data_IF_572896158418
#
_entry.id   IF_572896158418
#
_cell.length_a   1.000
_cell.length_b   1.000
_cell.length_c   1.000
_cell.angle_alpha   90.00
_cell.angle_beta   90.00
_cell.angle_gamma   90.00
#
_symmetry.space_group_name_H-M   'P 1'
#
loop_
_entity.id
_entity.type
_entity.pdbx_description
1 polymer ?
#
# COMPACT_ATOMS: atom_id res chain seq x y z
N UNK A 1 17.13 -29.22 39.44
CA UNK A 1 16.16 -28.79 38.95
C UNK A 1 15.40 -29.84 37.85
N UNK A 2 14.74 -30.14 37.79
CA UNK A 2 13.78 -31.22 36.64
C UNK A 2 13.46 -30.98 35.89
N UNK A 3 13.46 -31.71 34.80
CA UNK A 3 13.26 -31.04 33.16
C UNK A 3 12.14 -30.32 33.10
N UNK A 4 11.08 -31.07 33.51
CA UNK A 4 9.52 -29.94 33.38
C UNK A 4 9.83 -28.35 34.02
N UNK A 5 10.70 -27.84 35.24
CA UNK A 5 10.93 -26.94 35.64
C UNK A 5 12.35 -26.21 34.15
N UNK A 6 12.92 -26.65 34.20
CA UNK A 6 13.82 -26.11 32.65
C UNK A 6 12.87 -25.81 31.86
N UNK A 7 11.84 -26.28 31.41
CA UNK A 7 10.86 -26.25 30.49
C UNK A 7 9.68 -25.07 30.95
N UNK A 8 9.59 -24.89 32.25
CA UNK A 8 8.44 -24.03 32.45
C UNK A 8 9.50 -22.30 32.78
N UNK A 9 10.78 -22.87 33.17
CA UNK A 9 11.45 -21.26 32.84
C UNK A 9 11.65 -20.74 31.47
N UNK A 10 12.29 -21.62 30.77
CA UNK A 10 12.37 -21.67 29.47
C UNK A 10 11.01 -20.82 28.89
N UNK A 11 10.07 -21.11 28.96
CA UNK A 11 8.34 -20.74 28.66
C UNK A 11 8.58 -18.83 29.00
N UNK A 12 8.85 -19.03 30.33
CA UNK A 12 8.84 -17.78 30.80
C UNK A 12 10.15 -16.49 29.93
N UNK A 13 11.56 -17.34 30.15
CA UNK A 13 12.42 -16.64 29.18
C UNK A 13 11.92 -16.21 27.90
N UNK A 14 11.09 -17.09 27.00
CA UNK A 14 10.31 -16.87 25.75
C UNK A 14 9.48 -15.71 25.42
N UNK A 15 8.76 -15.84 26.28
CA UNK A 15 7.28 -14.55 26.74
C UNK A 15 8.14 -13.42 27.08
N UNK A 16 9.38 -13.48 28.02
CA UNK A 16 10.16 -12.42 27.98
C UNK A 16 10.85 -11.67 26.72
N UNK A 17 11.28 -12.51 26.21
CA UNK A 17 12.04 -12.21 24.67
C UNK A 17 11.31 -11.70 24.25
N UNK A 18 9.84 -12.05 23.96
CA UNK A 18 8.91 -11.55 22.87
C UNK A 18 8.80 -9.96 23.33
N UNK A 19 8.74 -9.40 24.36
CA UNK A 19 8.53 -8.27 24.40
C UNK A 19 9.54 -7.70 23.88
N UNK A 20 11.01 -7.64 24.09
CA UNK A 20 11.95 -7.23 23.33
C UNK A 20 12.00 -7.23 21.81
N UNK A 21 11.33 -8.07 21.50
CA UNK A 21 11.38 -7.99 19.95
C UNK A 21 10.35 -6.76 19.12
N UNK A 22 11.27 -5.97 18.34
CA UNK A 22 10.21 -5.19 17.40
C UNK A 22 9.62 -5.73 16.34
N UNK A 23 10.02 -6.93 15.62
CA UNK A 23 9.35 -7.60 14.22
C UNK A 23 8.06 -8.30 14.81
N UNK A 24 7.20 -7.60 14.31
CA UNK A 24 5.46 -8.01 14.92
C UNK A 24 5.57 -9.64 14.46
N UNK A 25 6.19 -10.55 13.39
CA UNK A 25 6.32 -11.58 13.03
C UNK A 25 7.03 -12.88 13.97
N UNK A 26 8.43 -12.13 14.39
CA UNK A 26 9.17 -12.67 15.26
C UNK A 26 8.99 -12.80 16.49
N UNK A 27 7.88 -11.67 16.97
CA UNK A 27 7.41 -11.95 18.54
C UNK A 27 5.91 -12.66 18.06
N UNK A 28 5.33 -13.06 17.05
CA UNK A 28 4.40 -14.08 16.57
C UNK A 28 4.95 -15.39 17.24
N UNK A 29 5.50 -15.23 16.60
CA UNK A 29 6.73 -16.84 16.20
C UNK A 29 6.88 -17.26 17.58
N UNK A 30 7.58 -16.43 18.39
CA UNK A 30 8.54 -16.70 19.63
C UNK A 30 6.88 -16.89 20.68
N UNK A 31 5.91 -16.42 20.80
CA UNK A 31 4.79 -16.10 21.24
C UNK A 31 3.79 -17.41 21.50
N UNK A 32 4.15 -18.09 20.14
CA UNK A 32 3.47 -19.39 19.94
C UNK A 32 4.59 -20.57 20.45
N UNK A 33 5.79 -20.65 20.03
CA UNK A 33 6.59 -21.22 20.59
C UNK A 33 7.16 -21.58 22.44
N UNK A 34 6.63 -20.33 23.21
CA UNK A 34 6.62 -20.13 24.49
C UNK A 34 5.60 -20.45 25.49
N UNK A 35 4.24 -20.49 24.20
CA UNK A 35 3.12 -21.19 24.28
C UNK A 35 2.93 -22.56 24.53
N UNK A 36 3.31 -23.20 23.82
CA UNK A 36 3.73 -24.77 23.31
C UNK A 36 4.54 -25.31 24.77
N UNK A 37 5.77 -24.66 25.56
CA UNK A 37 6.38 -24.75 26.34
C UNK A 37 5.66 -24.67 27.64
N UNK A 38 4.68 -23.70 27.73
CA UNK A 38 3.96 -23.48 29.14
C UNK A 38 3.21 -24.69 28.87
N UNK A 39 2.32 -24.87 28.03
CA UNK A 39 1.72 -26.16 27.86
C UNK A 39 2.25 -27.08 28.40
N UNK A 40 3.33 -27.70 27.74
CA UNK A 40 3.85 -28.69 28.06
C UNK A 40 4.39 -28.87 29.49
N UNK A 41 4.94 -27.90 30.54
CA UNK A 41 4.67 -27.39 31.79
C UNK A 41 3.45 -28.05 32.28
N UNK A 42 2.16 -26.70 32.29
CA UNK A 42 1.15 -27.37 32.61
C UNK A 42 0.37 -28.00 32.73
N UNK A 43 0.91 -29.52 32.03
CA UNK A 43 0.64 -30.86 32.16
C UNK A 43 1.29 -31.89 33.04
N UNK A 44 2.19 -31.17 32.87
CA UNK A 44 3.48 -32.83 33.45
C UNK A 44 3.86 -31.75 35.02
N UNK A 45 3.39 -30.84 35.53
CA UNK A 45 3.76 -30.23 37.01
C UNK A 45 3.20 -31.10 38.21
N UNK A 46 2.18 -31.62 37.63
CA UNK A 46 1.10 -31.59 38.73
C UNK A 46 0.53 -33.29 38.07
N UNK A 47 0.08 -34.01 39.18
CA UNK A 47 -0.62 -35.34 38.91
C UNK A 47 -1.94 -34.94 38.37
N UNK A 48 -2.58 -34.08 37.90
CA UNK A 48 -3.45 -33.71 37.08
C UNK A 48 -3.54 -32.24 36.60
N UNK A 49 -3.74 -32.19 35.34
CA UNK A 49 -3.48 -30.90 34.33
C UNK A 49 -4.08 -29.80 34.66
N UNK A 50 -2.94 -28.57 34.46
CA UNK A 50 -3.29 -27.23 34.95
C UNK A 50 -4.40 -27.13 33.84
N UNK A 51 -5.68 -27.19 33.54
CA UNK A 51 -6.50 -26.99 32.64
C UNK A 51 -6.87 -25.39 32.12
N UNK A 52 -6.85 -24.58 33.27
CA UNK A 52 -6.61 -23.14 32.70
C UNK A 52 -5.66 -22.31 32.18
N UNK A 53 -4.33 -23.18 32.02
CA UNK A 53 -2.66 -22.25 31.55
C UNK A 53 -3.21 -22.69 30.11
N UNK A 54 -3.62 -24.23 30.26
CA UNK A 54 -3.78 -24.96 28.85
C UNK A 54 -4.82 -24.27 28.09
N UNK A 55 -6.08 -23.82 28.57
CA UNK A 55 -6.57 -23.68 27.64
C UNK A 55 -6.33 -21.55 27.19
N UNK A 56 -5.68 -21.21 28.30
CA UNK A 56 -5.18 -19.75 27.98
C UNK A 56 -4.42 -19.95 26.42
N UNK A 57 -3.38 -21.00 26.99
CA UNK A 57 -2.32 -21.24 25.85
C UNK A 57 -2.89 -21.37 24.41
N UNK A 58 -4.10 -22.24 24.29
CA UNK A 58 -4.07 -22.66 23.01
C UNK A 58 -4.82 -21.51 22.53
N UNK A 59 -5.27 -21.15 23.17
CA UNK A 59 -6.17 -19.67 22.86
C UNK A 59 -5.16 -18.49 22.23
N UNK A 60 -3.96 -18.64 22.94
CA UNK A 60 -3.04 -17.83 22.49
C UNK A 60 -2.59 -17.62 21.23
N UNK A 61 -2.78 -19.03 21.16
CA UNK A 61 -1.75 -19.90 20.08
C UNK A 61 -2.59 -19.60 18.61
N UNK A 62 -3.91 -19.63 18.96
CA UNK A 62 -5.07 -19.80 17.54
C UNK A 62 -4.84 -18.08 17.59
N UNK A 63 -4.35 -16.75 18.23
CA UNK A 63 -4.94 -15.89 18.35
C UNK A 63 -3.49 -15.41 17.55
N UNK A 64 -2.65 -15.87 17.83
CA UNK A 64 -0.88 -15.50 17.53
C UNK A 64 -1.44 -16.45 15.92
N UNK A 65 -1.59 -17.27 15.82
CA UNK A 65 -2.09 -17.69 14.14
C UNK A 65 -2.60 -16.68 13.26
N UNK A 66 -3.49 -16.00 13.69
CA UNK A 66 -4.37 -15.42 13.01
C UNK A 66 -3.76 -14.05 12.49
N UNK A 67 -2.77 -13.48 13.41
CA UNK A 67 -1.95 -12.28 13.39
C UNK A 67 -1.10 -12.71 12.22
N UNK A 68 -0.55 -13.66 12.50
CA UNK A 68 0.21 -14.54 11.41
C UNK A 68 -0.11 -14.40 10.00
N UNK A 69 -1.47 -15.20 9.59
CA UNK A 69 -1.75 -15.21 8.33
C UNK A 69 -2.24 -13.77 8.15
N UNK A 70 -2.62 -12.80 8.77
CA UNK A 70 -3.28 -11.45 8.32
C UNK A 70 -1.78 -10.66 8.16
N UNK A 71 -0.62 -10.96 8.72
CA UNK A 71 0.46 -10.66 8.00
C UNK A 71 1.14 -11.34 6.74
N UNK A 72 1.09 -12.64 6.60
CA UNK A 72 1.66 -13.13 4.98
C UNK A 72 0.36 -12.46 3.89
N UNK A 73 -0.58 -12.65 4.22
CA UNK A 73 -1.87 -12.55 3.15
C UNK A 73 -1.78 -10.72 3.09
N UNK A 74 -1.40 -9.73 3.72
CA UNK A 74 -1.38 -8.05 3.97
C UNK A 74 -0.36 -8.01 3.14
N UNK A 75 0.75 -9.07 3.15
CA UNK A 75 2.06 -8.66 1.86
C UNK A 75 2.38 -9.25 0.91
N UNK A 76 1.13 -9.98 0.16
CA UNK A 76 0.29 -10.00 -1.36
C UNK A 76 1.46 -9.19 -2.19
N UNK A 77 2.77 -9.41 -2.33
CA UNK A 77 3.55 -8.53 -3.37
C UNK A 77 2.39 -8.21 -4.47
N UNK A 78 2.29 -6.56 -4.60
CA UNK A 78 1.88 -5.88 -5.59
C UNK A 78 3.13 -6.02 -6.39
N UNK A 79 2.38 -6.43 -7.98
CA UNK A 79 3.30 -6.76 -9.03
C UNK A 79 2.50 -5.31 -9.95
N UNK A 80 3.41 -4.33 -9.66
CA UNK A 80 2.95 -2.90 -10.82
C UNK A 80 3.51 -3.48 -12.13
N UNK A 81 3.08 -3.14 -13.15
CA UNK A 81 3.40 -2.81 -14.45
C UNK A 81 4.67 -1.87 -14.30
N UNK A 82 6.05 -2.01 -15.35
CA UNK A 82 6.36 -1.05 -15.73
C UNK A 82 6.28 0.64 -15.71
N UNK A 83 4.72 0.45 -16.23
CA UNK A 83 4.21 1.99 -16.44
C UNK A 83 3.64 2.43 -14.87
N UNK A 84 3.20 1.48 -14.24
CA UNK A 84 2.68 1.83 -12.93
C UNK A 84 3.54 2.03 -11.93
N UNK A 85 4.45 1.56 -12.17
CA UNK A 85 5.95 1.71 -11.32
C UNK A 85 6.54 3.17 -11.82
N UNK A 86 6.26 3.52 -13.12
CA UNK A 86 7.31 4.76 -12.83
C UNK A 86 6.02 5.97 -12.45
N UNK A 87 4.88 5.68 -12.96
CA UNK A 87 3.76 6.49 -12.29
C UNK A 87 4.38 6.75 -10.83
N UNK A 88 4.30 5.17 -10.34
CA UNK A 88 4.51 5.53 -8.78
C UNK A 88 5.74 6.60 -8.24
N UNK A 89 6.76 6.23 -9.27
CA UNK A 89 7.99 6.82 -8.82
C UNK A 89 7.64 8.38 -8.92
N UNK A 90 7.17 8.99 -10.21
CA UNK A 90 7.36 10.47 -10.67
C UNK A 90 6.52 11.15 -9.77
N UNK A 91 5.00 10.48 -9.02
CA UNK A 91 4.17 11.39 -8.84
C UNK A 91 3.45 10.77 -7.49
N UNK A 92 3.73 10.00 -6.66
CA UNK A 92 2.95 8.69 -5.51
C UNK A 92 4.36 8.61 -4.63
N UNK A 93 5.56 8.79 -4.59
CA UNK A 93 6.58 8.31 -3.90
C UNK A 93 6.04 8.48 -2.30
N UNK A 94 5.26 9.41 -1.89
CA UNK A 94 4.76 9.84 -0.43
C UNK A 94 3.94 8.11 -0.22
N UNK A 95 3.03 7.89 -1.29
CA UNK A 95 2.50 6.65 -0.41
C UNK A 95 3.49 5.70 -0.24
N UNK A 96 2.30 4.50 0.46
CA UNK A 96 2.94 3.35 0.01
C UNK A 96 1.99 2.32 -1.00
N UNK A 97 3.10 1.55 -1.27
CA UNK A 97 2.83 0.59 -2.83
C UNK A 97 1.36 -0.20 -2.62
N UNK A 98 0.80 -0.78 -1.27
CA UNK A 98 -0.42 -0.83 -1.64
C UNK A 98 -1.34 0.34 -1.53
N UNK A 99 -1.15 1.48 -0.48
CA UNK A 99 -2.19 2.37 -1.03
C UNK A 99 -2.15 3.32 -2.85
N UNK A 100 -1.22 3.18 -3.34
CA UNK A 100 -0.72 3.64 -4.75
C UNK A 100 -1.50 2.35 -5.48
N UNK A 101 -1.51 0.91 -5.11
CA UNK A 101 -2.04 -0.06 -6.05
C UNK A 101 -3.39 -0.18 -5.76
N UNK A 102 -4.28 0.13 -4.46
CA UNK A 102 -5.61 0.47 -4.45
C UNK A 102 -6.33 1.77 -5.25
N UNK A 103 -5.11 2.73 -5.41
CA UNK A 103 -5.56 4.07 -6.15
C UNK A 103 -5.58 3.49 -7.55
N UNK A 104 -4.61 3.04 -7.85
CA UNK A 104 -4.28 2.45 -9.85
C UNK A 104 -5.42 1.72 -10.32
N UNK A 105 -5.96 0.47 -9.20
CA UNK A 105 -6.90 -0.20 -9.70
C UNK A 105 -8.05 0.91 -10.06
N UNK A 106 -8.42 1.56 -9.24
CA UNK A 106 -9.92 2.50 -9.43
C UNK A 106 -9.54 3.34 -10.78
N UNK A 107 -8.15 3.27 -11.25
CA UNK A 107 -8.30 4.68 -12.79
C UNK A 107 -8.13 3.49 -13.85
N UNK A 108 -8.79 4.54 -14.50
CA UNK A 108 -8.74 4.08 -16.26
C UNK A 108 -7.86 5.53 -16.69
N UNK A 109 -7.19 3.90 -17.62
CA UNK A 109 -6.28 4.83 -18.58
C UNK A 109 -7.15 5.12 -20.15
N UNK A 110 -6.86 6.53 -20.29
CA UNK A 110 -7.20 7.10 -21.36
C UNK A 110 -6.64 7.91 -22.36
N UNK A 111 -6.60 7.41 -23.79
CA UNK A 111 -5.63 8.40 -24.50
C UNK A 111 -6.59 9.26 -25.21
N UNK A 112 -5.76 10.52 -25.19
CA UNK A 112 -6.45 11.61 -25.71
C UNK A 112 -6.39 12.15 -27.10
N UNK A 113 -6.78 12.58 -27.80
CA UNK A 113 -6.38 13.46 -29.84
C UNK A 113 -5.48 14.27 -29.53
N UNK A 114 -4.78 14.72 -30.37
CA UNK A 114 -4.05 16.22 -30.62
C UNK A 114 -5.33 16.97 -30.42
N UNK A 115 -5.07 18.24 -30.25
CA UNK A 115 -5.60 19.61 -29.97
C UNK A 115 -7.31 18.90 -29.61
N UNK A 116 -7.44 18.28 -29.04
CA UNK A 116 -9.24 17.96 -28.00
C UNK A 116 -8.59 18.87 -27.14
N UNK A 117 -9.79 19.05 -26.36
CA UNK A 117 -10.49 19.92 -24.89
C UNK A 117 -10.59 18.81 -24.28
N UNK A 118 -9.93 18.46 -23.29
CA UNK A 118 -10.19 18.01 -22.30
C UNK A 118 -11.33 18.00 -21.08
N UNK A 119 -10.76 19.49 -20.78
CA UNK A 119 -11.55 20.03 -19.98
C UNK A 119 -12.21 21.68 -20.66
N UNK A 120 -13.34 22.02 -20.25
CA UNK A 120 -13.80 23.36 -20.31
C UNK A 120 -13.89 24.56 -19.12
N UNK A 121 -13.88 25.50 -19.61
CA UNK A 121 -13.58 26.34 -18.09
C UNK A 121 -15.43 26.55 -18.10
N UNK A 122 -15.84 26.67 -16.81
CA UNK A 122 -16.58 26.74 -16.05
C UNK A 122 -17.67 25.45 -16.18
N UNK A 123 -16.70 24.34 -16.54
CA UNK A 123 -16.97 22.38 -16.22
C UNK A 123 -16.96 22.08 -15.11
N UNK A 124 -17.88 21.61 -14.17
CA UNK A 124 -17.88 20.98 -12.99
C UNK A 124 -17.25 20.08 -13.78
N UNK A 125 -15.98 19.32 -12.59
CA UNK A 125 -15.03 17.67 -12.62
C UNK A 125 -15.84 16.69 -11.65
N UNK A 126 -16.10 16.16 -12.62
CA UNK A 126 -16.58 14.35 -11.67
C UNK A 126 -15.29 13.70 -11.53
N UNK A 127 -14.41 13.84 -12.04
CA UNK A 127 -12.98 12.97 -12.15
C UNK A 127 -11.79 13.83 -12.58
N UNK A 128 -10.39 13.43 -11.74
CA UNK A 128 -9.34 14.06 -11.70
C UNK A 128 -8.60 13.21 -12.47
N UNK A 129 -7.93 14.32 -13.12
CA UNK A 129 -7.04 13.55 -14.76
C UNK A 129 -6.00 13.59 -14.35
N UNK A 130 -4.85 12.62 -14.72
CA UNK A 130 -3.00 13.20 -14.49
C UNK A 130 -2.64 12.68 -16.25
N UNK A 131 -1.21 13.51 -16.21
CA UNK A 131 -0.62 13.23 -17.42
C UNK A 131 0.31 12.32 -17.21
N UNK A 132 0.29 11.14 -18.28
CA UNK A 132 1.39 10.29 -17.48
C UNK A 132 2.44 9.98 -18.90
N UNK A 133 1.87 10.41 -19.94
CA UNK A 133 3.11 11.24 -21.44
C UNK A 133 2.36 12.24 -22.17
N UNK A 134 2.80 13.63 -22.45
CA UNK A 134 2.05 14.32 -23.09
C UNK A 134 2.16 15.87 -22.69
N UNK A 135 1.56 16.57 -23.03
CA UNK A 135 1.41 18.04 -23.23
C UNK A 135 0.02 18.50 -23.01
N UNK A 136 -0.49 19.37 -21.95
CA UNK A 136 -1.62 20.29 -22.39
C UNK A 136 -1.58 22.11 -22.12
N UNK A 137 -2.37 22.39 -23.02
CA UNK A 137 -2.25 23.58 -22.67
C UNK A 137 -3.65 24.17 -21.66
N UNK A 138 -2.83 25.16 -20.65
CA UNK A 138 -4.15 25.62 -19.93
C UNK A 138 -4.60 26.78 -20.52
N UNK A 139 -6.20 27.68 -21.07
CA UNK A 139 -6.42 27.91 -21.84
C UNK A 139 -7.31 29.04 -20.59
N UNK A 140 -7.48 30.50 -20.53
CA UNK A 140 -8.46 31.22 -19.57
C UNK A 140 -8.84 31.95 -20.90
N UNK A 141 -10.46 31.95 -20.92
CA UNK A 141 -10.60 33.14 -22.29
C UNK A 141 -10.24 33.06 -23.39
N UNK A 142 -9.73 31.46 -24.38
CA UNK A 142 -8.68 31.60 -25.11
C UNK A 142 -7.51 31.40 -25.13
N UNK A 143 -6.81 32.46 -24.11
CA UNK A 143 -5.75 32.60 -24.43
C UNK A 143 -4.70 31.63 -23.24
N UNK A 144 -3.62 30.83 -24.03
CA UNK A 144 -2.93 30.16 -23.35
C UNK A 144 -2.41 30.84 -22.07
N UNK A 145 -2.16 30.37 -20.50
CA UNK A 145 -2.03 30.93 -19.64
C UNK A 145 0.01 30.10 -18.88
N UNK A 146 -1.04 28.68 -19.16
CA UNK A 146 0.26 27.89 -18.91
C UNK A 146 0.04 26.69 -19.60
N UNK A 147 1.04 26.05 -19.09
CA UNK A 147 1.23 24.37 -20.00
C UNK A 147 1.49 23.17 -18.85
N UNK A 148 1.08 21.93 -18.78
CA UNK A 148 1.33 20.87 -17.92
C UNK A 148 1.84 19.85 -18.45
N UNK A 149 2.81 19.23 -18.37
CA UNK A 149 3.86 17.91 -18.60
C UNK A 149 3.16 16.50 -17.79
N UNK A 150 3.79 16.00 -18.17
CA UNK A 150 3.82 14.51 -17.69
C UNK A 150 4.07 14.53 -15.96
N UNK A 151 3.39 14.06 -15.21
CA UNK A 151 3.54 13.55 -13.45
C UNK A 151 2.81 14.37 -13.56
N UNK A 152 1.80 15.76 -14.09
CA UNK A 152 0.89 16.65 -13.28
C UNK A 152 -0.45 16.70 -13.24
N UNK A 153 -0.88 16.64 -12.37
CA UNK A 153 -2.94 16.64 -12.70
C UNK A 153 -3.20 18.00 -13.12
N UNK A 154 -4.40 17.56 -13.83
CA UNK A 154 -5.67 18.36 -14.10
C UNK A 154 -7.07 18.02 -13.59
N UNK A 155 -7.07 19.59 -13.24
CA UNK A 155 -8.45 19.62 -12.54
C UNK A 155 -8.24 19.59 -10.95
N UNK A 156 -7.13 19.55 -10.16
CA UNK A 156 -6.63 19.04 -9.08
C UNK A 156 -8.15 20.28 -7.93
N UNK A 157 -7.70 21.59 -8.60
CA UNK A 157 -8.54 22.52 -7.78
C UNK A 157 -9.46 21.91 -7.61
N UNK A 158 -10.33 21.85 -9.34
CA UNK A 158 -11.78 21.92 -9.25
C UNK A 158 -12.50 20.92 -8.45
N UNK A 159 -11.40 19.98 -8.65
CA UNK A 159 -11.89 18.67 -7.80
C UNK A 159 -11.82 18.41 -6.54
N UNK A 160 -11.01 18.95 -5.81
CA UNK A 160 -11.08 19.11 -4.56
C UNK A 160 -12.04 20.39 -4.11
N UNK A 161 -12.43 21.43 -4.37
CA UNK A 161 -13.13 22.57 -3.99
C UNK A 161 -14.34 22.18 -4.55
N UNK A 162 -15.05 21.69 -5.40
CA UNK A 162 -16.42 21.22 -6.50
C UNK A 162 -16.39 22.07 -6.48
N UNK A 163 -15.43 23.20 -7.33
CA UNK A 163 -15.95 24.66 -8.09
C UNK A 163 -15.93 24.18 -9.62
N UNK A 164 -16.64 25.22 -10.22
CA UNK A 164 -16.57 24.71 -11.66
C UNK A 164 -15.04 25.00 -11.83
N UNK A 165 -14.18 24.55 -13.17
CA UNK A 165 -13.14 24.55 -13.84
C UNK A 165 -12.92 25.85 -14.27
N UNK A 166 -11.53 26.50 -13.47
CA UNK A 166 -11.30 28.06 -14.03
C UNK A 166 -10.77 28.25 -15.39
N UNK A 167 -10.38 27.31 -15.60
CA UNK A 167 -9.81 26.96 -17.31
C UNK A 167 -10.37 26.06 -18.04
N UNK A 168 -9.85 26.02 -19.36
CA UNK A 168 -10.16 25.03 -20.01
C UNK A 168 -8.49 24.23 -20.40
N UNK A 169 -8.72 23.54 -20.74
CA UNK A 169 -7.27 22.55 -20.89
C UNK A 169 -7.28 21.96 -21.71
N UNK A 170 -6.75 21.85 -23.02
CA UNK A 170 -6.54 21.29 -24.66
C UNK A 170 -5.26 20.25 -24.66
N UNK A 171 -4.98 19.68 -25.23
CA UNK A 171 -3.95 18.56 -25.64
C UNK A 171 -3.32 19.40 -26.75
N UNK A 172 -1.65 19.23 -26.63
CA UNK A 172 -0.80 19.25 -27.52
C UNK A 172 -0.06 18.41 -28.38
N UNK A 173 -0.24 18.53 -29.24
CA UNK A 173 0.68 17.18 -30.01
C UNK A 173 1.79 17.99 -30.04
N UNK A 174 2.80 17.32 -29.70
CA UNK A 174 4.73 17.58 -29.96
C UNK A 174 5.33 16.50 -29.97
N UNK A 175 4.74 15.36 -30.77
CA UNK A 175 5.65 14.23 -30.56
C UNK A 175 6.46 15.03 -32.28
N UNK A 176 7.55 15.43 -32.05
CA UNK A 176 8.54 15.23 -33.55
C UNK A 176 9.76 14.68 -32.63
N UNK A 177 9.72 13.52 -32.81
CA UNK A 177 11.37 12.43 -33.20
C UNK A 177 11.62 12.05 -34.24
N UNK A 178 12.28 13.16 -35.02
CA UNK A 178 12.77 12.54 -36.62
C UNK A 178 13.55 11.56 -36.32
N UNK A 179 13.87 10.74 -36.41
CA UNK A 179 15.14 9.16 -36.08
C UNK A 179 15.30 8.98 -37.71
N UNK A 180 16.38 9.91 -38.15
CA UNK A 180 16.63 9.04 -39.83
C UNK A 180 17.20 7.56 -40.12
N UNK A 181 16.54 6.91 -40.84
CA UNK A 181 17.12 5.65 -40.72
C UNK A 181 18.66 5.76 -41.28
N UNK A 182 19.75 5.38 -40.92
CA UNK A 182 21.26 5.47 -40.89
C UNK A 182 21.67 4.10 -40.32
N UNK A 183 21.89 3.65 -40.80
CA UNK A 183 22.99 1.87 -40.81
C UNK A 183 22.69 0.86 -39.95
#
# INVERSE_FOLDING_TARGET
MSLIQIIGNLAFILIACSFMVKDIFLLRLISITASFCSIIYSTNISAAPLWVPICWNLFFISLNFYHIIKIIYGNRKIKLSKIELELYQMSFSELNLIEFSKLIRMAEWRNAEAASVLIKEDQVMEELLMIYNGRVDILVKNKKINELRDGQFIGEMSFLTNQPASASVKTVLLNMFHGNKKT
#
